data_IF_683335640488
#
_entry.id   IF_683335640488
#
_cell.length_a   1.000
_cell.length_b   1.000
_cell.length_c   1.000
_cell.angle_alpha   90.00
_cell.angle_beta   90.00
_cell.angle_gamma   90.00
#
_symmetry.space_group_name_H-M   'P 1'
#
loop_
_entity.id
_entity.type
_entity.pdbx_description
1 polymer ?
#
# COMPACT_ATOMS: atom_id res chain seq x y z
N UNK A 1 1.57 -24.66 6.20
CA UNK A 1 1.14 -23.00 6.41
C UNK A 1 0.00 -22.17 5.68
N UNK A 2 -1.15 -22.83 5.40
CA UNK A 2 -2.11 -22.44 4.98
C UNK A 2 -3.72 -22.98 5.89
N UNK A 3 -2.79 -24.49 5.91
CA UNK A 3 -4.10 -25.41 6.28
C UNK A 3 -5.02 -24.61 7.59
N UNK A 4 -4.32 -23.74 8.46
CA UNK A 4 -5.06 -23.01 9.47
C UNK A 4 -4.48 -21.51 9.06
N UNK A 5 -4.98 -20.71 8.51
CA UNK A 5 -4.86 -19.17 8.07
C UNK A 5 -4.98 -18.40 8.84
N UNK A 6 -3.79 -18.10 9.69
CA UNK A 6 -3.46 -17.00 10.78
C UNK A 6 -2.24 -16.12 10.55
N UNK A 7 -2.22 -16.07 8.98
CA UNK A 7 -1.59 -15.33 8.43
C UNK A 7 -1.42 -13.41 8.55
N UNK A 8 -2.62 -12.68 8.97
CA UNK A 8 -2.82 -11.60 9.38
C UNK A 8 -4.14 -11.26 10.62
N UNK A 9 -3.62 -10.68 11.27
CA UNK A 9 -5.00 -10.51 12.72
C UNK A 9 -6.47 -10.68 12.21
N UNK A 10 -6.76 -10.92 11.08
CA UNK A 10 -8.38 -11.50 11.06
C UNK A 10 -8.14 -13.13 11.53
N UNK A 11 -7.24 -13.22 11.71
CA UNK A 11 -6.96 -15.50 12.26
C UNK A 11 -8.09 -16.25 11.64
N UNK A 12 -8.60 -16.37 10.01
CA UNK A 12 -9.63 -16.97 9.69
C UNK A 12 -9.36 -18.42 10.10
N UNK A 13 -8.66 -19.11 10.23
CA UNK A 13 -8.54 -20.60 10.54
C UNK A 13 -9.02 -21.16 9.03
N UNK A 14 -9.07 -20.69 8.11
CA UNK A 14 -9.38 -21.62 7.27
C UNK A 14 -8.50 -22.70 6.75
N UNK A 15 -8.50 -23.65 6.33
CA UNK A 15 -7.19 -23.95 4.78
C UNK A 15 -7.41 -23.37 3.44
N UNK A 16 -6.83 -22.93 3.37
CA UNK A 16 -5.99 -21.85 2.25
C UNK A 16 -6.50 -22.87 0.87
N UNK A 17 -5.72 -24.16 1.01
CA UNK A 17 -5.98 -24.96 -0.17
C UNK A 17 -7.16 -25.35 -0.72
N UNK A 18 -7.99 -25.29 0.51
CA UNK A 18 -9.36 -25.39 -0.36
C UNK A 18 -10.56 -24.45 -0.34
N UNK A 19 -10.41 -23.55 0.37
CA UNK A 19 -11.37 -22.50 0.63
C UNK A 19 -10.76 -21.23 1.19
N UNK A 20 -10.90 -19.90 0.37
CA UNK A 20 -10.59 -18.70 0.51
C UNK A 20 -11.46 -17.72 2.33
N UNK A 21 -10.40 -17.10 2.53
CA UNK A 21 -10.35 -16.50 3.75
C UNK A 21 -11.05 -15.12 3.69
N UNK A 22 -11.10 -14.14 4.62
CA UNK A 22 -11.17 -12.63 4.54
C UNK A 22 -10.98 -12.29 3.51
N UNK A 23 -9.55 -12.43 3.47
CA UNK A 23 -8.82 -11.36 1.83
C UNK A 23 -9.40 -12.07 0.63
N UNK A 24 -10.23 -13.30 0.12
CA UNK A 24 -10.59 -13.73 -0.64
C UNK A 24 -9.62 -14.68 -1.70
N UNK A 25 -8.62 -14.40 -0.68
CA UNK A 25 -7.18 -15.33 -1.49
C UNK A 25 -6.77 -16.90 -1.11
N UNK A 26 -6.69 -17.82 -2.54
CA UNK A 26 -6.26 -19.08 -2.21
C UNK A 26 -4.67 -18.93 -1.24
N UNK A 27 -4.01 -20.20 -0.93
CA UNK A 27 -3.02 -20.31 -0.68
C UNK A 27 -1.45 -20.11 -1.92
N UNK A 28 -2.04 -20.32 -2.83
CA UNK A 28 -0.96 -19.37 -3.95
C UNK A 28 -1.29 -18.13 -4.14
N UNK A 29 0.47 -17.26 -4.47
CA UNK A 29 0.30 -15.67 -4.74
C UNK A 29 -0.33 -15.52 -6.10
N UNK A 30 -1.65 -14.73 -6.28
CA UNK A 30 -2.23 -13.91 -7.44
C UNK A 30 -1.96 -12.53 -6.99
N UNK A 31 -1.07 -11.94 -8.63
CA UNK A 31 -0.64 -10.49 -8.86
C UNK A 31 -2.23 -10.19 -9.99
N UNK A 32 -1.98 -8.63 -10.05
CA UNK A 32 -2.93 -8.68 -11.16
C UNK A 32 -1.85 -7.76 -12.14
N UNK A 33 -1.24 -6.79 -11.99
CA UNK A 33 -0.41 -5.95 -12.19
C UNK A 33 1.34 -6.32 -11.97
N UNK A 34 2.32 -5.76 -12.76
CA UNK A 34 3.87 -5.06 -12.61
C UNK A 34 4.24 -4.36 -13.30
N UNK A 35 4.48 -2.96 -12.71
CA UNK A 35 5.57 -2.53 -13.76
C UNK A 35 6.47 -1.23 -12.98
N UNK A 36 6.35 0.14 -13.49
CA UNK A 36 7.19 0.79 -13.05
C UNK A 36 6.41 2.02 -12.63
N UNK A 37 6.31 2.81 -11.66
CA UNK A 37 5.11 3.37 -11.26
C UNK A 37 5.87 4.79 -10.81
N UNK A 38 5.05 6.28 -11.13
CA UNK A 38 6.10 7.19 -10.82
C UNK A 38 5.06 7.88 -9.92
N UNK A 39 4.44 7.62 -9.03
CA UNK A 39 3.36 8.20 -8.25
C UNK A 39 3.25 8.30 -6.90
N UNK A 40 4.63 7.50 -6.07
CA UNK A 40 5.07 7.45 -5.34
C UNK A 40 5.67 8.18 -4.46
N UNK A 41 6.25 8.67 -3.52
CA UNK A 41 6.92 9.69 -2.81
C UNK A 41 7.70 9.89 -3.70
N UNK A 42 8.55 11.11 -3.29
CA UNK A 42 9.70 11.70 -3.96
C UNK A 42 10.72 10.49 -4.12
N UNK A 43 11.19 10.11 -2.82
CA UNK A 43 12.24 9.49 -1.97
C UNK A 43 12.05 8.12 -2.46
N UNK A 44 10.96 7.90 -2.77
CA UNK A 44 10.54 5.99 -4.07
C UNK A 44 10.90 6.02 -4.72
N UNK A 45 10.37 7.24 -5.96
CA UNK A 45 10.26 7.26 -7.27
C UNK A 45 11.68 7.63 -7.75
N UNK A 46 12.93 8.51 -7.05
CA UNK A 46 13.81 9.18 -7.47
C UNK A 46 13.43 9.46 -8.85
N UNK A 47 13.72 9.09 -9.99
CA UNK A 47 13.75 9.12 -11.21
C UNK A 47 13.66 7.79 -12.05
N UNK A 48 14.06 6.80 -11.65
CA UNK A 48 13.59 5.77 -12.19
C UNK A 48 12.32 5.09 -11.84
N UNK A 49 11.67 5.66 -11.16
CA UNK A 49 10.15 4.71 -10.38
C UNK A 49 10.51 3.87 -9.36
N UNK A 50 9.41 3.37 -9.04
CA UNK A 50 9.11 2.30 -8.04
C UNK A 50 8.26 0.81 -8.86
N UNK A 51 9.02 -0.06 -8.47
CA UNK A 51 9.27 -1.13 -9.82
C UNK A 51 7.50 -1.74 -8.65
N UNK A 52 6.66 -1.23 -8.58
CA UNK A 52 4.94 -1.77 -8.29
C UNK A 52 4.94 -3.61 -8.81
N UNK A 53 4.30 -4.72 -7.83
CA UNK A 53 3.99 -4.97 -7.66
C UNK A 53 2.77 -5.32 -7.00
N UNK A 54 1.39 -5.68 -8.09
CA UNK A 54 -0.07 -5.53 -7.36
C UNK A 54 -0.31 -6.11 -6.40
N UNK A 55 -0.57 -7.01 -5.97
CA UNK A 55 -0.75 -8.51 -4.87
C UNK A 55 -2.51 -8.08 -4.97
N UNK A 56 -3.26 -9.56 -5.25
CA UNK A 56 -4.60 -9.48 -5.56
C UNK A 56 -5.01 -9.80 -3.68
N UNK A 57 -6.12 -9.68 -3.16
CA UNK A 57 -6.88 -9.80 -2.15
C UNK A 57 -6.73 -8.47 -1.24
N UNK A 58 -7.38 -8.46 0.17
CA UNK A 58 -6.85 -7.68 0.97
C UNK A 58 -7.50 -7.97 2.09
N UNK A 59 -6.34 -7.96 3.35
CA UNK A 59 -7.02 -8.21 4.66
C UNK A 59 -8.00 -6.86 5.48
N UNK A 60 -8.42 -5.99 4.49
CA UNK A 60 -9.26 -4.92 4.87
C UNK A 60 -10.26 -4.77 4.08
N UNK A 61 -10.37 -4.98 2.61
CA UNK A 61 -11.36 -4.58 1.81
C UNK A 61 -12.21 -2.86 2.34
N UNK A 62 -11.79 -2.39 2.39
CA UNK A 62 -12.13 -0.69 2.76
C UNK A 62 -13.28 -0.54 1.73
N UNK A 63 -14.26 0.18 1.81
CA UNK A 63 -15.60 0.80 1.39
C UNK A 63 -15.20 1.76 0.09
N UNK A 64 -14.19 2.71 0.63
CA UNK A 64 -13.01 3.82 -0.79
C UNK A 64 -11.78 2.66 -1.61
N UNK A 65 -11.97 1.98 -1.57
CA UNK A 65 -10.65 1.36 -1.89
C UNK A 65 -10.93 1.63 -3.80
N UNK A 66 -9.73 2.33 -3.77
CA UNK A 66 -9.52 2.81 -5.25
C UNK A 66 -8.79 1.22 -6.06
N UNK A 67 -8.21 0.38 -5.48
CA UNK A 67 -8.02 -0.93 -6.26
C UNK A 67 -8.94 -1.78 -6.04
N UNK A 68 -10.49 -1.87 -5.82
CA UNK A 68 -11.56 -2.72 -5.45
C UNK A 68 -11.25 -3.72 -6.76
N UNK A 69 -11.30 -3.44 -7.53
CA UNK A 69 -10.70 -4.69 -8.93
C UNK A 69 -10.47 -5.71 -8.55
N UNK A 70 -9.19 -5.35 -8.37
CA UNK A 70 -7.77 -6.29 -7.62
C UNK A 70 -8.13 -7.14 -6.15
N UNK A 71 -8.57 -6.04 -5.44
CA UNK A 71 -8.49 -6.35 -3.89
C UNK A 71 -9.95 -7.03 -3.05
N UNK A 72 -10.73 -7.00 -4.06
CA UNK A 72 -12.19 -7.31 -3.46
C UNK A 72 -12.90 -8.05 -4.85
N UNK A 73 -12.63 -7.88 -6.25
CA UNK A 73 -13.44 -8.40 -7.04
C UNK A 73 -12.36 -9.36 -7.74
N UNK A 74 -11.56 -9.74 -7.17
CA UNK A 74 -10.20 -11.21 -7.34
C UNK A 74 -9.67 -10.80 -9.02
N UNK A 75 -9.45 -10.23 -10.01
CA UNK A 75 -8.87 -9.61 -10.44
C UNK A 75 -7.31 -9.57 -10.59
N UNK A 76 -7.05 -10.97 -11.11
CA UNK A 76 -5.40 -11.46 -11.37
C UNK A 76 -5.04 -12.96 -11.10
N UNK A 77 -3.66 -13.30 -11.80
CA UNK A 77 -3.77 -14.73 -11.43
C UNK A 77 -2.34 -15.35 -10.71
N UNK A 78 -2.74 -16.12 -10.54
CA UNK A 78 -1.59 -17.37 -9.81
C UNK A 78 0.07 -17.16 -10.54
N UNK A 79 1.16 -16.67 -9.71
CA UNK A 79 2.57 -16.43 -10.06
C UNK A 79 3.16 -17.86 -9.32
N UNK A 80 4.24 -18.62 -9.61
CA UNK A 80 4.74 -19.12 -9.05
C UNK A 80 6.28 -18.26 -8.41
N UNK A 81 7.37 -18.66 -7.91
CA UNK A 81 8.27 -18.21 -7.70
C UNK A 81 9.09 -17.64 -8.78
N UNK A 82 9.74 -18.54 -9.73
CA UNK A 82 10.14 -18.21 -11.09
C UNK A 82 9.33 -16.92 -11.53
N UNK A 83 8.31 -16.82 -11.76
CA UNK A 83 7.97 -16.00 -12.19
C UNK A 83 7.91 -14.51 -11.57
N UNK A 84 7.75 -14.62 -10.01
CA UNK A 84 8.00 -13.71 -9.21
C UNK A 84 9.53 -12.77 -9.32
N UNK A 85 10.23 -13.50 -9.11
CA UNK A 85 11.64 -13.54 -9.60
C UNK A 85 12.00 -12.68 -10.86
N UNK A 86 11.78 -13.51 -12.23
CA UNK A 86 11.52 -12.55 -13.27
C UNK A 86 11.00 -11.34 -13.33
N UNK A 87 10.14 -11.21 -12.68
CA UNK A 87 9.24 -9.70 -12.86
C UNK A 87 10.56 -8.74 -12.06
N UNK A 88 11.40 -9.14 -10.90
CA UNK A 88 12.07 -8.07 -9.45
C UNK A 88 12.77 -7.97 -10.35
N UNK A 89 13.57 -9.01 -11.68
CA UNK A 89 15.12 -8.95 -12.32
C UNK A 89 14.62 -7.98 -13.93
N UNK A 90 13.54 -7.83 -14.05
CA UNK A 90 12.84 -7.29 -15.21
C UNK A 90 12.55 -5.86 -14.56
N UNK A 91 11.39 -5.45 -13.67
CA UNK A 91 11.94 -4.18 -13.32
C UNK A 91 12.89 -3.58 -12.88
N UNK A 92 14.10 -4.45 -12.19
CA UNK A 92 15.56 -4.17 -11.80
C UNK A 92 16.57 -3.60 -13.22
N UNK A 93 16.34 -4.69 -13.91
CA UNK A 93 16.94 -3.81 -16.05
C UNK A 93 15.74 -2.75 -16.54
N UNK A 94 14.96 -2.45 -16.18
CA UNK A 94 14.43 -1.35 -16.80
C UNK A 94 14.61 -0.14 -16.03
N UNK A 95 15.54 -0.45 -14.64
CA UNK A 95 16.10 0.93 -13.99
C UNK A 95 15.00 1.21 -12.70
N UNK A 96 14.01 0.19 -12.40
CA UNK A 96 13.03 0.69 -11.19
C UNK A 96 14.25 1.15 -9.63
N UNK A 97 13.69 2.08 -8.48
CA UNK A 97 14.86 2.72 -7.61
C UNK A 97 14.98 1.65 -6.77
N UNK A 98 13.40 0.61 -6.84
CA UNK A 98 13.46 -0.48 -5.59
C UNK A 98 12.18 -1.74 -6.34
N UNK A 99 11.67 -2.35 -5.56
CA UNK A 99 10.92 -3.35 -5.97
C UNK A 99 9.47 -2.86 -4.76
N UNK A 100 8.19 -2.51 -4.95
CA UNK A 100 7.59 -2.30 -4.06
C UNK A 100 5.89 -3.37 -4.19
N UNK A 101 5.89 -4.20 -2.92
CA UNK A 101 4.88 -4.91 -3.12
C UNK A 101 3.95 -4.62 -2.30
N UNK A 102 2.87 -4.37 -3.16
CA UNK A 102 1.10 -3.66 -2.77
C UNK A 102 0.71 -4.76 -2.15
N UNK A 103 0.43 -4.72 -0.81
CA UNK A 103 -0.73 -5.05 0.05
C UNK A 103 -0.63 -6.39 -0.15
N UNK A 104 0.60 -7.37 0.34
CA UNK A 104 1.02 -8.32 0.84
C UNK A 104 0.32 -9.24 1.67
N UNK A 105 0.31 -8.53 2.49
CA UNK A 105 -0.07 -8.74 3.87
C UNK A 105 -0.62 -9.93 4.52
N UNK A 106 -1.68 -10.43 3.45
CA UNK A 106 -2.27 -11.84 3.35
C UNK A 106 -1.00 -13.30 2.96
N UNK A 107 0.38 -13.29 2.44
CA UNK A 107 1.14 -13.46 2.05
C UNK A 107 2.33 -13.67 2.53
N UNK A 108 2.68 -13.09 3.73
CA UNK A 108 3.94 -12.53 3.80
C UNK A 108 4.78 -13.84 4.36
N UNK A 109 4.47 -14.84 4.35
CA UNK A 109 5.38 -16.05 4.78
C UNK A 109 5.82 -16.70 2.70
N UNK A 110 5.00 -16.37 2.16
CA UNK A 110 4.85 -17.12 0.78
C UNK A 110 6.09 -16.09 0.39
N UNK A 111 5.54 -14.75 0.36
CA UNK A 111 6.32 -13.45 -0.44
C UNK A 111 7.95 -13.03 0.87
N UNK A 112 7.83 -13.63 1.36
CA UNK A 112 9.02 -13.81 2.15
C UNK A 112 10.59 -14.78 1.66
N UNK A 113 9.59 -16.04 1.27
CA UNK A 113 10.29 -16.95 0.71
C UNK A 113 10.74 -16.23 -1.14
N UNK A 114 10.00 -15.81 -1.80
CA UNK A 114 9.87 -14.82 -3.14
C UNK A 114 10.59 -14.04 -3.20
N UNK A 115 10.81 -13.87 -2.48
CA UNK A 115 11.65 -12.18 -2.28
C UNK A 115 12.71 -12.85 -1.74
N UNK A 116 13.90 -14.00 -0.78
CA UNK A 116 14.77 -15.20 -0.76
C UNK A 116 15.12 -15.29 -2.38
N UNK A 117 14.54 -15.94 -2.97
CA UNK A 117 14.56 -16.24 -4.18
C UNK A 117 15.62 -15.55 -5.79
N UNK A 118 14.40 -14.36 -5.41
CA UNK A 118 14.74 -12.59 -6.05
C UNK A 118 16.38 -12.40 -6.07
N UNK A 119 16.18 -11.96 -4.73
CA UNK A 119 17.65 -11.78 -4.04
C UNK A 119 19.02 -12.43 -4.56
N UNK A 120 18.52 -14.23 -4.59
CA UNK A 120 19.73 -14.89 -4.68
C UNK A 120 19.60 -15.24 -6.23
N UNK A 121 18.61 -14.67 -6.99
CA UNK A 121 18.84 -14.82 -8.41
C UNK A 121 19.18 -13.44 -9.12
N UNK A 122 19.98 -12.40 -7.95
CA UNK A 122 20.67 -10.91 -8.16
C UNK A 122 20.19 -9.57 -8.71
N UNK A 123 18.94 -10.32 -7.90
CA UNK A 123 17.74 -8.58 -7.12
C UNK A 123 18.85 -7.97 -5.83
N UNK A 124 19.29 -6.67 -6.49
CA UNK A 124 20.05 -5.80 -5.51
C UNK A 124 19.40 -4.62 -5.35
N UNK A 125 18.32 -4.49 -5.96
CA UNK A 125 17.64 -3.53 -5.19
C UNK A 125 17.05 -3.29 -3.94
N UNK A 126 16.37 -2.13 -3.35
CA UNK A 126 15.42 -2.44 -2.16
C UNK A 126 14.51 -2.96 -2.06
N UNK A 127 13.86 -3.68 -1.19
CA UNK A 127 12.18 -4.16 -1.70
C UNK A 127 11.71 -2.82 -0.36
N UNK A 128 10.48 -2.44 -1.15
CA UNK A 128 9.07 -1.83 -0.32
C UNK A 128 8.21 -2.74 0.07
N UNK A 129 7.66 -2.16 0.77
CA UNK A 129 6.32 -2.85 1.30
C UNK A 129 5.56 -1.72 1.50
N UNK A 130 4.44 -1.95 1.02
CA UNK A 130 3.26 -0.96 1.01
C UNK A 130 2.34 -1.55 1.52
N UNK A 131 1.34 -1.31 2.43
CA UNK A 131 0.44 -1.91 3.26
C UNK A 131 -0.57 -0.98 3.93
N UNK A 132 -1.47 -1.63 4.55
CA UNK A 132 -2.53 -0.80 5.19
C UNK A 132 -1.93 -1.02 6.84
N UNK A 133 -0.47 -1.34 7.14
CA UNK A 133 -0.35 -1.37 8.73
C UNK A 133 -1.29 -2.36 9.22
N UNK A 134 -2.07 -3.47 8.96
CA UNK A 134 -3.20 -4.40 9.25
C UNK A 134 -2.31 -5.68 9.00
N UNK A 135 -0.81 -6.15 9.84
CA UNK A 135 -0.40 -7.21 10.00
C UNK A 135 0.04 -7.39 11.19
N UNK A 136 0.22 -8.37 11.94
CA UNK A 136 0.90 -8.93 13.24
C UNK A 136 2.48 -8.63 13.25
N UNK A 137 3.17 -8.50 14.20
CA UNK A 137 4.27 -8.41 14.67
C UNK A 137 5.21 -9.52 14.07
N UNK A 138 4.67 -10.78 14.47
CA UNK A 138 4.84 -12.26 14.16
C UNK A 138 5.43 -12.52 12.93
N UNK A 139 4.36 -11.86 11.73
CA UNK A 139 4.67 -11.92 10.57
C UNK A 139 5.45 -10.83 9.84
N UNK A 140 5.25 -9.90 10.32
CA UNK A 140 6.73 -8.64 9.60
C UNK A 140 8.11 -9.01 10.29
N UNK A 141 8.23 -9.71 11.11
CA UNK A 141 9.32 -10.82 11.65
C UNK A 141 10.05 -11.26 10.54
N UNK A 142 9.37 -12.08 9.92
CA UNK A 142 9.84 -12.78 8.14
C UNK A 142 9.91 -12.51 7.30
N UNK A 143 9.79 -10.69 7.70
CA UNK A 143 10.58 -10.02 6.32
C UNK A 143 11.60 -9.28 7.12
N UNK A 144 11.97 -9.04 7.83
CA UNK A 144 13.16 -8.30 8.72
C UNK A 144 14.28 -8.83 7.51
N UNK A 145 15.65 -7.75 7.26
CA UNK A 145 16.29 -7.56 6.63
C UNK A 145 15.93 -8.11 4.98
N UNK A 146 15.14 -8.84 4.56
CA UNK A 146 14.46 -8.50 3.18
C UNK A 146 14.06 -7.05 2.79
N UNK A 147 12.74 -6.69 3.36
CA UNK A 147 11.99 -5.80 3.20
C UNK A 147 13.37 -4.47 3.95
N UNK A 148 13.46 -3.44 3.40
CA UNK A 148 14.07 -1.88 3.79
C UNK A 148 13.06 -0.75 4.38
N UNK A 149 12.70 -0.74 2.89
CA UNK A 149 11.45 0.59 2.82
C UNK A 149 10.26 0.05 3.15
N UNK A 150 9.39 0.57 4.09
CA UNK A 150 8.01 0.26 4.35
C UNK A 150 7.14 1.72 4.29
N UNK A 151 5.98 1.28 3.28
CA UNK A 151 4.92 1.95 3.44
C UNK A 151 3.69 1.83 4.01
N UNK A 152 3.90 1.86 5.28
CA UNK A 152 2.09 2.05 6.07
C UNK A 152 1.28 2.82 5.61
N UNK A 153 0.27 2.77 5.43
CA UNK A 153 -1.40 3.94 5.51
C UNK A 153 -1.56 3.90 6.99
N UNK A 154 -1.71 4.83 8.34
CA UNK A 154 -2.43 4.61 9.26
C UNK A 154 -3.64 5.64 8.43
N UNK A 155 -4.55 4.87 8.86
CA UNK A 155 -5.84 5.02 8.22
C UNK A 155 -6.63 5.90 8.92
N UNK A 156 -6.84 5.72 10.29
CA UNK A 156 -7.31 6.04 11.55
C UNK A 156 -7.21 5.07 12.51
N UNK A 157 -7.26 6.34 13.65
CA UNK A 157 -7.30 5.74 14.92
C UNK A 157 -8.78 5.69 15.92
N UNK A 158 -9.81 6.03 14.69
CA UNK A 158 -10.92 5.59 15.28
C UNK A 158 -11.88 4.23 15.21
N UNK A 159 -11.90 3.48 16.05
CA UNK A 159 -12.19 2.18 16.09
C UNK A 159 -13.55 1.67 15.42
N UNK A 160 -14.48 2.79 15.56
CA UNK A 160 -16.40 2.73 15.32
C UNK A 160 -15.99 2.49 13.87
N UNK A 161 -15.09 4.14 13.53
CA UNK A 161 -15.02 4.08 11.88
C UNK A 161 -13.75 2.79 11.17
N UNK A 162 -12.87 2.34 11.72
CA UNK A 162 -12.63 1.28 10.96
C UNK A 162 -13.51 0.25 10.98
N UNK A 163 -14.00 0.06 11.99
CA UNK A 163 -15.01 -1.11 11.83
C UNK A 163 -15.90 -1.01 10.67
N UNK A 164 -16.70 0.22 10.47
CA UNK A 164 -17.54 0.24 9.22
C UNK A 164 -17.23 0.63 8.22
N UNK A 165 -15.88 1.31 8.14
CA UNK A 165 -15.17 1.43 6.48
C UNK A 165 -14.05 -0.08 6.23
N UNK A 166 -12.90 -0.42 7.17
CA UNK A 166 -12.65 -1.89 6.94
C UNK A 166 -12.72 -2.95 7.85
N UNK A 167 -14.26 -3.05 8.54
CA UNK A 167 -14.62 -4.14 9.18
C UNK A 167 -13.31 -4.70 10.03
N UNK A 168 -12.55 -3.55 10.64
CA UNK A 168 -11.72 -4.49 11.63
C UNK A 168 -11.39 -3.06 12.56
N UNK A 169 -12.34 -2.98 13.79
CA UNK A 169 -12.24 -2.69 15.08
C UNK A 169 -11.06 -2.06 15.43
N UNK A 170 -10.33 -3.29 15.73
CA UNK A 170 -9.25 -3.34 16.09
C UNK A 170 -7.98 -3.11 15.52
N UNK A 171 -8.28 -2.53 14.48
CA UNK A 171 -7.13 -1.96 13.39
C UNK A 171 -6.02 -0.65 14.63
N UNK A 172 -7.06 0.14 14.85
CA UNK A 172 -5.85 1.22 15.15
C UNK A 172 -4.94 0.96 16.09
N UNK A 173 -4.97 -0.40 16.96
CA UNK A 173 -4.31 -0.67 17.71
C UNK A 173 -2.86 -2.19 16.96
N UNK A 174 -3.85 -2.58 16.19
CA UNK A 174 -2.56 -3.54 15.13
C UNK A 174 -1.64 -2.66 14.37
N UNK A 175 -2.35 -1.23 14.03
CA UNK A 175 -1.39 -0.52 13.03
C UNK A 175 -0.44 -0.03 13.99
N UNK A 176 -0.69 0.78 14.55
CA UNK A 176 -0.06 0.92 16.21
C UNK A 176 1.28 0.20 16.41
N UNK A 177 0.87 -1.00 16.74
CA UNK A 177 1.67 -1.84 16.81
C UNK A 177 2.76 -2.38 15.78
N UNK A 178 2.43 -2.48 14.42
CA UNK A 178 2.96 -2.46 13.28
C UNK A 178 3.95 -1.54 12.94
N UNK A 179 2.80 -0.15 12.99
CA UNK A 179 3.97 0.83 12.51
C UNK A 179 5.75 0.95 13.42
N UNK A 180 5.02 1.15 14.71
CA UNK A 180 6.30 0.97 16.01
C UNK A 180 7.24 -0.10 15.53
N UNK A 181 7.01 -1.40 15.21
CA UNK A 181 8.27 -2.24 15.47
C UNK A 181 8.66 -2.08 13.86
N UNK A 182 8.02 -1.87 12.46
CA UNK A 182 8.50 -0.92 11.59
C UNK A 182 9.59 0.16 11.57
N UNK A 183 8.90 0.98 12.50
CA UNK A 183 9.94 2.26 13.15
C UNK A 183 11.37 1.64 13.57
N UNK A 184 11.26 0.73 14.75
CA UNK A 184 12.00 0.33 15.62
C UNK A 184 13.26 -0.40 14.96
N UNK A 185 12.46 -1.06 13.76
CA UNK A 185 13.81 -2.22 12.98
C UNK A 185 14.46 -1.64 11.98
N UNK A 186 14.16 -0.95 11.27
CA UNK A 186 14.26 0.15 9.98
C UNK A 186 14.62 1.66 9.82
N UNK A 187 15.75 2.09 10.74
CA UNK A 187 15.97 3.36 10.71
C UNK A 187 16.06 4.07 9.27
N UNK A 188 15.75 5.51 9.08
CA UNK A 188 15.90 6.00 7.99
C UNK A 188 16.98 6.26 7.25
N UNK A 189 17.16 6.06 6.40
CA UNK A 189 18.55 6.12 5.84
C UNK A 189 18.41 7.03 4.34
N UNK A 190 18.53 8.29 3.97
CA UNK A 190 18.57 9.00 2.60
C UNK A 190 19.54 9.17 2.01
N UNK A 191 20.24 8.72 0.71
CA UNK A 191 21.36 8.71 0.18
C UNK A 191 21.29 9.77 -1.35
N UNK A 192 22.71 10.52 -1.20
CA UNK A 192 22.12 11.44 -2.87
C UNK A 192 22.51 10.02 -3.81
N UNK A 193 22.17 9.98 -5.08
CA UNK A 193 22.55 9.27 -6.16
C UNK A 193 22.44 10.39 -7.81
N UNK A 194 23.16 10.23 -7.94
CA UNK A 194 23.28 11.07 -9.44
C UNK A 194 22.84 10.25 -10.46
N UNK A 195 21.95 10.78 -11.39
CA UNK A 195 21.48 10.72 -12.53
C UNK A 195 21.55 10.87 -13.54
N UNK A 196 22.48 10.98 -14.58
CA UNK A 196 22.16 12.10 -16.19
C UNK A 196 22.75 13.16 -15.64
N UNK A 197 23.56 13.15 -14.72
CA UNK A 197 24.17 14.73 -14.16
C UNK A 197 23.16 15.47 -13.47
N UNK A 198 22.18 14.54 -12.47
CA UNK A 198 21.34 15.75 -11.75
C UNK A 198 21.65 14.59 -10.47
N UNK A 199 21.04 15.27 -8.92
CA UNK A 199 21.11 15.09 -7.98
C UNK A 199 20.08 14.81 -7.40
N UNK A 200 19.38 13.57 -6.71
CA UNK A 200 18.70 13.20 -6.17
C UNK A 200 18.85 12.77 -4.58
N UNK A 201 17.86 12.92 -3.95
CA UNK A 201 17.89 11.82 -2.82
C UNK A 201 16.63 10.53 -3.03
N UNK A 202 17.78 9.68 -2.59
CA UNK A 202 17.39 8.21 -2.51
C UNK A 202 16.78 7.94 -1.12
N UNK A 203 15.35 7.49 0.00
CA UNK A 203 15.16 6.02 0.35
C UNK A 203 16.04 5.21 0.37
N UNK A 204 16.95 4.58 1.25
CA UNK A 204 17.80 3.29 1.24
C UNK A 204 17.52 2.24 2.42
N UNK A 205 16.32 2.52 3.20
CA UNK A 205 16.20 2.32 4.50
C UNK A 205 14.92 2.93 4.94
N UNK A 206 14.13 2.34 6.06
CA UNK A 206 12.88 3.45 6.51
C UNK A 206 11.60 3.26 6.67
N UNK A 207 10.93 4.22 7.04
CA UNK A 207 9.66 3.93 6.99
C UNK A 207 8.79 5.57 6.70
N UNK A 208 7.95 5.70 5.58
CA UNK A 208 6.95 6.89 5.40
C UNK A 208 5.27 6.15 5.52
N UNK A 209 5.28 6.96 6.98
CA UNK A 209 3.66 6.83 7.37
C UNK A 209 2.57 7.52 6.13
N UNK A 210 2.09 6.93 5.88
CA UNK A 210 0.87 7.52 4.97
C UNK A 210 -0.33 7.84 5.73
N UNK A 211 -0.87 9.08 5.68
CA UNK A 211 -2.43 9.23 6.32
C UNK A 211 -3.35 9.79 4.85
N UNK A 212 -4.43 8.84 4.75
CA UNK A 212 -5.25 9.89 3.43
C UNK A 212 -6.64 10.37 4.10
N UNK A 213 -6.66 11.87 4.29
CA UNK A 213 -7.58 12.60 4.60
C UNK A 213 -8.86 11.90 4.15
N UNK A 214 -10.07 11.96 4.97
CA UNK A 214 -11.16 11.38 4.65
C UNK A 214 -12.56 12.92 4.73
N UNK A 215 -13.09 13.10 3.64
CA UNK A 215 -14.07 14.34 3.81
C UNK A 215 -14.74 13.93 4.76
N UNK A 216 -15.15 15.23 5.68
CA UNK A 216 -15.96 15.13 7.00
C UNK A 216 -15.25 14.73 8.02
N UNK A 217 -14.10 13.85 7.89
CA UNK A 217 -13.50 13.29 9.28
C UNK A 217 -12.29 14.28 9.56
N UNK A 218 -12.07 15.70 9.47
CA UNK A 218 -11.39 16.61 10.22
C UNK A 218 -10.82 15.97 11.57
N UNK A 219 -11.71 15.87 12.39
CA UNK A 219 -11.09 15.42 14.18
C UNK A 219 -10.08 14.54 13.87
N UNK A 220 -10.66 13.12 12.91
CA UNK A 220 -9.94 11.56 13.19
C UNK A 220 -8.48 11.88 12.42
N UNK A 221 -8.24 13.17 11.26
CA UNK A 221 -7.30 13.12 10.94
C UNK A 221 -6.33 14.19 11.94
N UNK A 222 -6.85 14.97 13.16
CA UNK A 222 -6.41 15.48 13.98
C UNK A 222 -5.79 14.40 15.08
N UNK A 223 -6.86 13.66 15.56
CA UNK A 223 -6.20 12.47 16.33
C UNK A 223 -5.19 11.73 16.02
N UNK A 224 -4.94 11.24 14.40
CA UNK A 224 -4.00 11.42 14.01
C UNK A 224 -2.40 11.31 13.62
N UNK A 225 -2.56 12.61 13.44
CA UNK A 225 -1.55 13.58 13.39
C UNK A 225 -1.09 13.57 14.88
N UNK A 226 -1.77 14.03 15.85
CA UNK A 226 -1.62 14.02 17.11
C UNK A 226 -0.34 12.88 17.34
N UNK A 227 -0.94 11.07 17.26
CA UNK A 227 -0.62 9.82 17.41
C UNK A 227 0.92 10.55 17.06
N UNK A 228 0.89 10.53 15.34
CA UNK A 228 2.16 10.72 14.65
C UNK A 228 3.21 11.63 15.30
N UNK A 229 2.86 12.76 15.48
CA UNK A 229 3.55 13.84 16.03
C UNK A 229 4.26 13.42 17.64
N UNK A 230 3.53 12.43 18.23
CA UNK A 230 3.99 11.43 19.35
C UNK A 230 4.83 10.38 19.61
N UNK A 231 5.01 10.06 18.63
CA UNK A 231 5.12 8.52 18.64
C UNK A 231 6.12 8.36 17.54
N UNK A 232 6.18 9.18 15.93
CA UNK A 232 6.95 8.87 14.82
C UNK A 232 8.01 10.01 14.11
N UNK A 233 7.54 11.22 14.98
CA UNK A 233 8.30 12.27 14.31
C UNK A 233 10.03 11.91 14.91
N UNK A 234 10.37 12.51 13.66
CA UNK A 234 12.13 12.44 13.95
C UNK A 234 12.56 10.64 13.54
N UNK A 235 11.34 9.48 13.63
CA UNK A 235 12.31 7.68 13.39
C UNK A 235 10.95 7.43 12.07
N UNK A 236 10.37 8.54 11.93
CA UNK A 236 9.45 8.04 10.19
C UNK A 236 9.53 9.21 9.44
N UNK A 237 9.00 9.45 8.45
CA UNK A 237 8.53 10.60 7.24
C UNK A 237 7.11 10.51 7.26
N UNK A 238 6.66 11.78 7.46
CA UNK A 238 4.72 11.71 7.22
C UNK A 238 5.01 11.84 6.07
N UNK A 239 3.83 10.88 5.16
CA UNK A 239 3.32 11.91 3.93
C UNK A 239 1.64 11.81 4.18
N UNK A 240 1.06 12.91 4.31
CA UNK A 240 -0.39 13.64 4.54
C UNK A 240 -1.07 13.81 3.03
N UNK A 241 -2.04 13.00 2.37
CA UNK A 241 -2.61 12.79 0.87
C UNK A 241 -3.90 13.46 2.00
N UNK A 242 -4.53 14.37 0.80
CA UNK A 242 -5.71 14.99 1.04
C UNK A 242 -6.61 14.82 -0.32
N UNK A 243 -6.08 14.43 -1.34
CA UNK A 243 -6.80 13.85 -2.37
C UNK A 243 -7.50 12.63 -2.43
N UNK A 244 -8.49 12.43 -1.47
CA UNK A 244 -9.84 11.61 -1.56
C UNK A 244 -10.34 11.64 -2.94
N UNK A 245 -10.34 10.53 -3.42
CA UNK A 245 -11.09 10.50 -4.61
C UNK A 245 -12.41 9.56 -4.77
N UNK A 246 -13.49 9.72 -4.69
CA UNK A 246 -14.60 9.01 -5.11
C UNK A 246 -14.49 8.38 -6.04
N UNK A 247 -14.95 7.08 -6.05
CA UNK A 247 -14.75 5.84 -6.43
C UNK A 247 -15.62 5.42 -7.61
N UNK A 248 -16.21 4.97 -8.58
CA UNK A 248 -17.06 4.44 -9.28
C UNK A 248 -17.02 3.32 -9.46
N UNK A 249 -17.73 2.62 -8.36
CA UNK A 249 -17.90 0.68 -8.48
C UNK A 249 -18.57 0.19 -9.18
N UNK A 250 -18.23 -0.55 -9.92
CA UNK A 250 -19.03 -1.20 -10.83
C UNK A 250 -19.37 -3.10 -10.12
N UNK A 251 -20.23 -3.08 -9.50
CA UNK A 251 -20.14 -4.30 -9.10
C UNK A 251 -21.94 -4.56 -9.02
N UNK A 252 -21.79 -5.97 -8.24
CA UNK A 252 -23.42 -6.70 -8.12
C UNK A 252 -24.17 -5.95 -6.96
N UNK A 253 -25.30 -5.78 -7.23
CA UNK A 253 -26.12 -4.73 -6.73
C UNK A 253 -26.26 -5.05 -5.08
N UNK A 254 -25.68 -6.10 -5.14
CA UNK A 254 -25.78 -6.67 -2.92
C UNK A 254 -24.60 -6.02 -2.66
N UNK A 255 -23.13 -6.13 -2.94
CA UNK A 255 -22.19 -5.78 -2.81
C UNK A 255 -21.93 -4.12 -2.58
N UNK A 256 -22.55 -3.52 -3.87
CA UNK A 256 -22.62 -2.21 -4.24
C UNK A 256 -23.81 -1.40 -2.45
N UNK A 257 -24.64 -2.18 -2.11
CA UNK A 257 -25.43 -1.57 -1.54
C UNK A 257 -24.99 -1.59 0.11
N UNK A 258 -24.28 -2.91 0.55
CA UNK A 258 -23.22 -2.88 1.39
C UNK A 258 -21.89 -1.78 1.59
N UNK A 259 -21.62 -1.40 0.44
CA UNK A 259 -20.18 -0.34 0.69
C UNK A 259 -21.15 1.05 0.88
N UNK A 260 -21.64 0.96 -0.27
CA UNK A 260 -22.63 2.61 -0.28
C UNK A 260 -23.25 2.88 1.65
N UNK A 261 -24.06 1.65 2.21
CA UNK A 261 -24.35 2.19 3.64
C UNK A 261 -22.71 2.17 4.66
N UNK A 262 -21.44 1.47 4.28
CA UNK A 262 -20.18 2.26 4.74
C UNK A 262 -19.77 3.66 4.51
N UNK A 263 -19.61 3.83 3.20
CA UNK A 263 -19.52 5.45 2.55
C UNK A 263 -19.99 6.37 3.15
N UNK A 264 -21.41 6.02 3.41
CA UNK A 264 -21.85 7.12 4.31
C UNK A 264 -21.78 7.68 5.44
N UNK A 265 -20.49 7.11 6.27
CA UNK A 265 -19.57 7.58 7.50
C UNK A 265 -19.02 8.28 6.95
N UNK A 266 -18.58 8.76 6.15
CA UNK A 266 -17.64 9.63 5.46
C UNK A 266 -18.44 10.80 4.04
N UNK A 267 -17.84 11.60 3.63
CA UNK A 267 -18.65 12.28 2.85
C UNK A 267 -17.78 12.59 1.73
N UNK A 268 -18.41 11.25 0.94
CA UNK A 268 -17.86 10.45 -0.14
C UNK A 268 -18.13 11.85 -1.53
N UNK A 269 -16.97 12.50 -1.76
CA UNK A 269 -16.59 13.68 -2.31
C UNK A 269 -15.16 13.98 -2.29
N UNK A 270 -15.08 14.78 -3.25
CA UNK A 270 -13.30 15.31 -2.80
C UNK A 270 -13.34 15.75 -1.94
N UNK A 271 -11.90 16.67 -1.49
CA UNK A 271 -11.66 17.23 -0.75
C UNK A 271 -12.09 18.72 -0.85
N UNK A 272 -12.74 19.27 0.34
CA UNK A 272 -12.86 20.86 -0.30
C UNK A 272 -11.68 21.68 0.00
N UNK A 273 -11.09 22.76 -0.34
CA UNK A 273 -10.63 23.54 -0.52
C UNK A 273 -10.11 24.46 0.88
N UNK A 274 -11.44 24.35 2.02
CA UNK A 274 -11.47 25.02 3.13
C UNK A 274 -10.78 23.60 3.62
N UNK A 275 -11.42 22.43 3.77
CA UNK A 275 -10.59 20.98 4.61
C UNK A 275 -9.04 21.11 4.25
N UNK A 276 -9.03 21.33 3.16
CA UNK A 276 -6.96 21.54 2.62
C UNK A 276 -6.39 22.44 3.39
N UNK A 277 -7.22 23.77 3.28
CA UNK A 277 -7.00 24.97 4.57
C UNK A 277 -6.50 24.87 5.43
N UNK A 278 -7.80 23.78 6.08
CA UNK A 278 -7.90 23.64 7.51
C UNK A 278 -6.60 22.67 8.07
N UNK A 279 -6.55 21.82 7.27
CA UNK A 279 -5.12 20.84 7.24
C UNK A 279 -3.56 21.19 7.11
N UNK A 280 -3.38 22.13 6.01
CA UNK A 280 -2.36 22.86 6.31
C UNK A 280 -2.15 23.46 7.71
N UNK A 281 -3.14 24.41 8.27
CA UNK A 281 -3.03 24.95 9.32
C UNK A 281 -2.72 24.34 10.93
N UNK A 282 -3.17 22.74 10.51
CA UNK A 282 -3.21 21.85 11.38
C UNK A 282 -1.50 21.37 11.44
N UNK A 283 -1.08 21.30 10.19
CA UNK A 283 0.02 20.51 9.77
C UNK A 283 1.40 21.70 10.35
N UNK A 284 1.23 23.05 10.63
CA UNK A 284 2.09 24.00 11.13
C UNK A 284 1.94 24.19 11.91
N UNK A 285 0.76 23.68 12.70
CA UNK A 285 1.09 23.49 14.49
C UNK A 285 1.43 22.23 14.85
N UNK A 286 1.46 20.94 14.17
CA UNK A 286 2.68 19.98 14.43
C UNK A 286 3.71 20.14 14.43
N UNK A 287 4.44 20.57 13.02
CA UNK A 287 5.57 21.04 12.33
C UNK A 287 6.63 20.11 12.55
N UNK A 288 6.07 18.82 11.55
CA UNK A 288 6.89 17.69 11.74
C UNK A 288 8.27 17.95 10.88
N UNK A 289 9.39 17.07 11.70
CA UNK A 289 10.70 17.25 10.99
C UNK A 289 10.67 16.78 9.15
N UNK A 290 10.10 15.57 9.12
CA UNK A 290 10.04 15.36 7.72
C UNK A 290 8.55 15.23 6.95
N UNK A 291 8.05 15.79 6.26
CA UNK A 291 6.38 16.22 5.85
C UNK A 291 6.56 15.97 4.26
N UNK A 292 5.76 15.09 3.60
CA UNK A 292 5.32 15.09 2.52
C UNK A 292 3.93 15.34 2.46
N UNK A 293 3.54 16.64 1.48
CA UNK A 293 2.35 17.28 1.68
C UNK A 293 1.44 16.69 0.08
N UNK A 294 0.67 16.44 -0.08
CA UNK A 294 0.34 16.10 -1.53
C UNK A 294 -1.09 17.18 -1.70
N UNK A 295 -0.43 17.77 -3.08
CA UNK A 295 -1.41 19.28 -3.21
C UNK A 295 -2.29 18.60 -3.99
N UNK A 296 -3.82 19.57 -3.53
CA UNK A 296 -5.38 19.16 -3.71
C UNK A 296 -5.35 19.53 -5.61
N UNK A 297 -5.77 18.57 -6.10
CA UNK A 297 -6.39 18.51 -7.47
C UNK A 297 -7.67 17.59 -7.49
N UNK A 298 -8.52 18.44 -8.82
CA UNK A 298 -9.55 17.44 -8.87
C UNK A 298 -9.56 16.97 -10.17
N UNK A 299 -7.78 16.28 -10.57
CA UNK A 299 -8.02 15.45 -11.55
C UNK A 299 -8.33 14.16 -10.88
N UNK A 300 -8.98 13.15 -11.75
CA UNK A 300 -9.42 11.66 -10.88
C UNK A 300 -8.75 11.06 -12.10
N UNK A 301 -8.40 11.46 -12.93
CA UNK A 301 -7.63 10.33 -14.55
C UNK A 301 -6.94 9.12 -13.81
N UNK A 302 -6.19 9.45 -12.88
CA UNK A 302 -5.09 8.51 -12.01
C UNK A 302 -5.84 7.81 -11.48
N UNK A 303 -7.07 7.42 -11.08
CA UNK A 303 -7.66 6.13 -10.94
C UNK A 303 -7.55 4.80 -11.49
N UNK A 304 -6.95 3.69 -11.26
CA UNK A 304 -6.62 2.27 -12.34
C UNK A 304 -7.48 1.92 -12.93
N UNK A 305 -7.52 1.51 -13.87
CA UNK A 305 -8.50 0.46 -14.36
C UNK A 305 -8.07 -1.22 -14.65
N UNK A 306 -7.64 -2.09 -14.24
CA UNK A 306 -7.01 -3.55 -13.90
C UNK A 306 -7.82 -4.78 -15.23
N UNK A 307 -8.62 -4.00 -15.76
CA UNK A 307 -9.09 -4.37 -16.84
C UNK A 307 -8.46 -4.57 -18.21
N UNK A 308 -7.55 -3.71 -18.10
CA UNK A 308 -6.37 -2.67 -19.32
C UNK A 308 -5.10 -3.17 -19.02
N UNK A 309 -4.32 -3.85 -20.13
CA UNK A 309 -3.02 -3.81 -19.84
C UNK A 309 -2.20 -2.93 -19.38
N UNK A 310 -2.51 -1.63 -19.64
CA UNK A 310 -2.28 -0.10 -19.02
C UNK A 310 -3.09 0.19 -17.76
N UNK A 311 -2.75 -0.16 -16.44
CA UNK A 311 -4.18 -0.21 -15.63
C UNK A 311 -4.49 1.23 -14.75
N UNK A 312 -2.74 2.24 -15.21
CA UNK A 312 -2.75 3.81 -14.85
C UNK A 312 -2.34 4.42 -16.06
N UNK A 313 -2.56 5.87 -16.00
CA UNK A 313 -2.02 6.75 -17.17
C UNK A 313 -0.45 6.42 -17.42
N UNK A 314 -0.17 6.95 -18.65
CA UNK A 314 1.04 6.90 -19.16
C UNK A 314 1.98 7.07 -18.47
N UNK A 315 1.45 8.87 -18.00
CA UNK A 315 2.70 9.23 -17.03
C UNK A 315 3.08 9.05 -15.57
N UNK A 316 2.27 8.17 -15.26
CA UNK A 316 2.45 7.71 -13.62
C UNK A 316 2.71 6.18 -13.69
N UNK A 317 2.75 5.13 -14.87
CA UNK A 317 3.08 3.65 -15.21
C UNK A 317 3.66 3.29 -16.34
N UNK A 318 4.25 2.35 -16.15
CA UNK A 318 4.87 1.74 -17.43
C UNK A 318 5.00 0.04 -16.95
N UNK A 319 3.74 -0.60 -17.16
CA UNK A 319 3.64 -1.61 -17.34
C UNK A 319 4.77 -3.07 -17.79
N UNK A 320 5.01 -3.91 -17.54
CA UNK A 320 5.54 -5.11 -17.67
C UNK A 320 4.88 -6.70 -18.21
N UNK A 321 4.27 -6.50 -16.62
CA UNK A 321 3.64 -7.82 -16.42
C UNK A 321 1.72 -7.39 -16.23
N UNK A 322 0.64 -8.26 -16.72
CA UNK A 322 -0.71 -8.18 -16.17
C UNK A 322 -1.10 -9.30 -16.40
N UNK A 323 -2.42 -9.87 -15.68
CA UNK A 323 -3.03 -10.52 -14.92
C UNK A 323 -3.35 -11.54 -16.55
N UNK A 324 -3.83 -10.61 -17.15
CA UNK A 324 -4.55 -10.88 -18.46
C UNK A 324 -3.92 -10.85 -19.74
N UNK A 325 -2.54 -10.75 -19.58
CA UNK A 325 -1.49 -10.90 -21.09
C UNK A 325 -2.03 -12.82 -21.19
N UNK A 326 -1.64 -12.85 -22.57
CA UNK A 326 -1.83 -14.25 -22.92
C UNK A 326 -0.27 -14.72 -22.20
N UNK A 327 0.32 -15.99 -21.88
CA UNK A 327 1.24 -16.40 -21.88
C UNK A 327 1.96 -16.31 -23.46
N UNK A 328 2.49 -15.67 -23.90
CA UNK A 328 2.97 -16.55 -25.36
C UNK A 328 4.67 -17.05 -24.55
N UNK A 329 4.31 -18.61 -25.05
CA UNK A 329 5.12 -19.55 -24.94
C UNK A 329 5.84 -19.16 -26.18
#
# INVERSE_FOLDING_TARGET
MYTNCKQCPRHCGVNREEKVGFCKEPAALRIASAGLHFGEEPLITVKGGSGTIFVTGCTLRCAFCQNYQISQNGMGREIDSKEFTKICLDLQNMGAENINIITGSHHIPLLAQYIRHAKEAGCTIPFCWNSSAYESVEMLELLKGLVTIWLPDLKTLDSDLSAKLFKAPDYPEVAKKAITWMMENNPVRIEEVSRNGETFEKMTSGVIIRHLFLPGKFQQTCDTLSWLSENADGSAIISLMNQYTPVPFEEEAKCLEERKKSLSEIENRLTSKIEDEDIRDMLEVFNFEYLFYQELSDDTSWLPDFRNFQPFPNKLAKPIWHWNSLIEN
#
